data_IF_174231913844
#
_entry.id   IF_174231913844
#
_cell.length_a   1.000
_cell.length_b   1.000
_cell.length_c   1.000
_cell.angle_alpha   90.00
_cell.angle_beta   90.00
_cell.angle_gamma   90.00
#
_symmetry.space_group_name_H-M   'P 1'
#
loop_
_entity.id
_entity.type
_entity.pdbx_description
1 polymer ?
#
# COMPACT_ATOMS: atom_id res chain seq x y z
N UNK A 1 -15.43 15.60 -11.69
CA UNK A 1 -14.47 14.33 -10.81
C UNK A 1 -15.38 13.04 -11.33
N UNK A 2 -14.98 11.78 -11.97
CA UNK A 2 -16.30 10.51 -11.74
C UNK A 2 -16.09 10.14 -10.37
N UNK A 3 -17.41 9.22 -10.26
CA UNK A 3 -17.64 8.79 -8.91
C UNK A 3 -16.81 7.23 -8.95
N UNK A 4 -16.45 6.91 -8.08
CA UNK A 4 -15.33 5.63 -7.86
C UNK A 4 -16.37 4.97 -6.82
N UNK A 5 -17.92 4.32 -6.85
CA UNK A 5 -17.82 3.53 -5.44
C UNK A 5 -17.70 2.21 -5.29
N UNK A 6 -16.99 1.83 -6.15
CA UNK A 6 -16.57 0.11 -6.73
C UNK A 6 -15.47 0.09 -5.65
N UNK A 7 -15.04 0.95 -5.55
CA UNK A 7 -13.31 1.22 -4.15
C UNK A 7 -13.99 0.71 -2.67
N UNK A 8 -15.07 0.99 -2.54
CA UNK A 8 -15.27 0.79 -0.95
C UNK A 8 -16.50 -1.30 -0.79
N UNK A 9 -16.41 -1.14 -2.47
CA UNK A 9 -17.19 -2.71 -2.25
C UNK A 9 -16.00 -3.69 -2.41
N UNK A 10 -14.90 -3.49 -2.99
CA UNK A 10 -13.77 -3.94 -2.93
C UNK A 10 -12.92 -4.15 -2.22
N UNK A 11 -12.73 -5.62 -1.76
CA UNK A 11 -11.58 -6.09 -0.99
C UNK A 11 -10.38 -6.33 -1.25
N UNK A 12 -9.14 -6.44 -0.84
CA UNK A 12 -8.35 -6.64 -0.88
C UNK A 12 -7.43 -7.63 -0.05
N UNK A 13 -6.97 -8.96 -1.25
CA UNK A 13 -6.77 -9.95 -0.55
C UNK A 13 -5.39 -10.13 0.05
N UNK A 14 -4.57 -9.13 -0.56
CA UNK A 14 -2.90 -8.92 -0.11
C UNK A 14 -2.39 -10.25 -0.87
N UNK A 15 -2.88 -11.01 -1.88
CA UNK A 15 -1.97 -12.00 -2.24
C UNK A 15 -0.67 -11.63 -3.03
N UNK A 16 -0.32 -10.41 -3.92
CA UNK A 16 0.59 -9.73 -4.65
C UNK A 16 1.53 -9.23 -3.74
N UNK A 17 1.13 -8.71 -2.70
CA UNK A 17 1.72 -7.51 -1.81
C UNK A 17 3.14 -7.62 -1.28
N UNK A 18 3.46 -8.89 -1.12
CA UNK A 18 4.68 -9.14 -0.83
C UNK A 18 5.61 -9.31 -1.70
N UNK A 19 5.21 -9.81 -3.03
CA UNK A 19 5.69 -10.25 -4.46
C UNK A 19 6.16 -8.82 -5.00
N UNK A 20 5.03 -7.74 -5.05
CA UNK A 20 5.51 -6.44 -5.55
C UNK A 20 6.26 -5.94 -4.35
N UNK A 21 6.45 -5.89 -3.57
CA UNK A 21 7.76 -5.51 -2.26
C UNK A 21 8.93 -5.62 -2.50
N UNK A 22 9.03 -7.51 -2.57
CA UNK A 22 10.17 -7.77 -3.08
C UNK A 22 10.71 -7.80 -4.59
N UNK A 23 9.58 -7.23 -5.07
CA UNK A 23 10.35 -6.67 -6.80
C UNK A 23 10.89 -5.06 -6.47
N UNK A 24 9.62 -4.87 -6.02
CA UNK A 24 10.39 -2.93 -5.69
C UNK A 24 11.84 -3.01 -4.72
N UNK A 25 11.75 -3.92 -4.13
CA UNK A 25 13.50 -4.22 -3.49
C UNK A 25 14.46 -4.14 -4.32
N UNK A 26 14.50 -5.22 -5.66
CA UNK A 26 15.40 -5.49 -6.44
C UNK A 26 15.76 -4.65 -7.35
N UNK A 27 14.54 -3.68 -7.38
CA UNK A 27 14.65 -1.88 -7.74
C UNK A 27 14.86 -1.19 -6.93
N UNK A 28 15.57 -1.07 -5.85
CA UNK A 28 16.60 -0.48 -5.30
C UNK A 28 15.57 0.41 -3.66
N UNK A 29 14.17 0.28 -3.68
CA UNK A 29 13.18 0.02 -2.65
C UNK A 29 14.08 -0.36 -1.42
N UNK A 30 13.89 0.15 0.07
CA UNK A 30 14.84 -0.46 0.73
C UNK A 30 13.92 -1.21 1.82
N UNK A 31 13.40 -2.41 1.28
CA UNK A 31 12.09 -2.85 2.06
C UNK A 31 12.61 -3.68 2.74
N UNK A 32 12.57 -4.09 4.20
CA UNK A 32 13.00 -5.03 5.41
C UNK A 32 12.56 -6.36 5.36
N UNK A 33 12.90 -7.40 5.54
CA UNK A 33 12.49 -8.61 5.60
C UNK A 33 10.93 -8.61 6.36
N UNK A 34 10.91 -8.47 7.58
CA UNK A 34 9.73 -7.78 8.19
C UNK A 34 9.08 -7.53 7.22
N UNK A 35 8.97 -6.22 6.71
CA UNK A 35 7.90 -5.70 5.71
C UNK A 35 7.24 -6.48 4.87
N UNK A 36 8.18 -7.10 4.36
CA UNK A 36 8.03 -8.03 3.43
C UNK A 36 6.82 -9.45 4.12
N UNK A 37 7.51 -9.97 4.96
CA UNK A 37 6.82 -10.82 5.74
C UNK A 37 5.44 -10.89 6.23
N UNK A 38 5.25 -9.86 6.62
CA UNK A 38 3.99 -8.86 7.49
C UNK A 38 3.04 -8.38 6.18
N UNK A 39 3.89 -8.27 4.79
CA UNK A 39 2.77 -7.71 3.46
C UNK A 39 1.87 -7.80 2.95
N UNK A 40 1.12 -9.04 3.61
CA UNK A 40 -0.66 -9.59 3.25
C UNK A 40 -1.22 -9.37 4.12
N UNK A 41 -0.81 -9.52 5.56
CA UNK A 41 -1.81 -9.35 6.78
C UNK A 41 -1.86 -7.83 6.86
N UNK A 42 -0.96 -7.16 6.78
CA UNK A 42 -1.30 -5.67 6.57
C UNK A 42 -2.24 -4.85 5.88
N UNK A 43 -2.56 -5.41 4.75
CA UNK A 43 -3.78 -5.21 3.75
C UNK A 43 -4.57 -6.09 3.53
N UNK A 44 -5.06 -7.16 3.95
CA UNK A 44 -6.24 -8.37 3.67
C UNK A 44 -7.03 -7.52 4.48
N UNK A 45 -8.20 -7.50 4.06
CA UNK A 45 -9.28 -7.29 4.21
C UNK A 45 -9.89 -5.88 4.61
N UNK A 46 -8.41 -4.84 3.76
CA UNK A 46 -8.87 -4.16 3.70
C UNK A 46 -9.31 -3.55 2.30
N UNK A 47 -9.91 -2.73 2.00
CA UNK A 47 -10.95 -1.59 1.26
C UNK A 47 -10.19 -1.52 0.03
N UNK A 48 -10.59 -1.28 -1.33
CA UNK A 48 -9.79 -0.77 -2.30
C UNK A 48 -9.81 0.89 -2.10
N UNK A 49 -11.16 1.58 -1.93
CA UNK A 49 -10.99 2.89 -1.19
C UNK A 49 -9.40 3.09 0.43
N UNK A 50 -9.62 2.15 1.43
CA UNK A 50 -9.24 2.71 2.31
C UNK A 50 -6.90 2.81 1.87
N UNK A 51 -6.76 1.88 0.74
CA UNK A 51 -5.89 1.72 0.20
C UNK A 51 -5.63 3.14 -0.28
N UNK A 52 -6.37 3.32 -1.41
CA UNK A 52 -6.43 4.85 -2.09
C UNK A 52 -6.65 5.65 -0.98
N UNK A 53 -7.09 6.30 0.08
CA UNK A 53 -6.79 7.41 0.98
C UNK A 53 -5.62 7.20 2.12
N UNK A 54 -5.34 5.80 2.05
CA UNK A 54 -3.62 5.70 2.77
C UNK A 54 -2.33 6.08 1.37
N UNK A 55 -2.84 6.15 0.68
CA UNK A 55 -1.58 6.63 -0.32
C UNK A 55 -2.08 7.79 -0.43
N UNK A 56 -3.14 8.33 -0.45
CA UNK A 56 -3.41 9.98 -1.00
C UNK A 56 -2.90 10.89 0.34
N UNK A 57 -3.19 10.15 1.56
CA UNK A 57 -2.61 10.85 3.27
C UNK A 57 -1.03 10.73 3.04
N UNK A 58 0.03 10.10 2.62
CA UNK A 58 1.41 10.19 2.40
C UNK A 58 1.81 11.18 1.56
N UNK A 59 1.18 11.73 0.47
CA UNK A 59 1.91 12.22 -0.92
C UNK A 59 2.32 13.51 0.12
N UNK A 60 3.17 14.18 -0.06
CA UNK A 60 4.49 15.02 0.41
C UNK A 60 4.64 15.10 1.68
N UNK A 61 4.12 14.34 2.52
CA UNK A 61 4.49 14.52 3.64
C UNK A 61 5.85 14.31 4.13
N UNK A 62 6.27 13.66 3.77
CA UNK A 62 8.03 12.86 3.49
C UNK A 62 9.41 13.92 3.69
N UNK A 63 8.49 14.92 2.89
CA UNK A 63 9.67 16.74 2.55
C UNK A 63 9.46 17.68 3.90
N UNK A 64 7.79 17.74 4.06
CA UNK A 64 7.27 18.72 5.04
C UNK A 64 7.85 18.02 6.43
N UNK A 65 7.86 17.02 6.71
CA UNK A 65 8.19 16.30 7.93
C UNK A 65 9.59 15.74 8.18
N UNK A 66 10.40 16.35 7.14
CA UNK A 66 11.97 16.18 7.87
C UNK A 66 13.13 17.73 8.42
N UNK A 67 12.55 16.68 9.32
CA UNK A 67 13.93 17.77 10.05
C UNK A 67 15.71 18.19 9.78
#
# INVERSE_FOLDING_TARGET
MPSYPWLVENTLDGKDTAKKMSALRTLGVPYTEEDIAGAKDAVRGKTEMDAMVAYLQVLGTALTNKR
#
